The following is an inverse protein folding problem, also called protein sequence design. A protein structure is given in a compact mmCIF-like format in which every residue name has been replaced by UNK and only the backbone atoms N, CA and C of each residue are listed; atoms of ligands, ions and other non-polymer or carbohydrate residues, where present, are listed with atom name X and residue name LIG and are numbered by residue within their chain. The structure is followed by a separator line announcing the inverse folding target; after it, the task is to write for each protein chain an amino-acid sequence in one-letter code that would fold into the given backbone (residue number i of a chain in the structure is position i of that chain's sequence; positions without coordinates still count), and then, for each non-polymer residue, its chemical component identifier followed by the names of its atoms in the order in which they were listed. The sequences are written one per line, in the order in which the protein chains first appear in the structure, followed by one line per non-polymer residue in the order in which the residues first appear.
data_IF_405132123600
#
_entry.id   IF_405132123600
#
_cell.length_a   1.000
_cell.length_b   1.000
_cell.length_c   1.000
_cell.angle_alpha   90.00
_cell.angle_beta   90.00
_cell.angle_gamma   90.00
#
_symmetry.space_group_name_H-M   'P 1'
#
loop_
_entity.id
_entity.type
_entity.pdbx_description
1 polymer ?
#
# COMPACT_ATOMS: atom_id res chain seq x y z
N UNK A 1 2.47 -7.54 -18.72
CA UNK A 1 0.86 -7.47 -17.68
C UNK A 1 0.07 -6.23 -18.39
N UNK A 2 -1.01 -6.33 -18.67
CA UNK A 2 -2.08 -5.19 -19.35
C UNK A 2 -2.18 -4.15 -17.68
N UNK A 3 -2.19 -3.00 -17.66
CA UNK A 3 -2.58 -2.38 -16.71
C UNK A 3 -3.21 -2.08 -16.60
N UNK A 4 -4.21 -2.31 -15.69
CA UNK A 4 -5.74 -2.59 -15.25
C UNK A 4 -6.06 -0.83 -14.98
N UNK A 5 -7.40 -0.38 -15.64
CA UNK A 5 -7.06 1.00 -14.83
C UNK A 5 -7.36 1.21 -13.45
N UNK A 6 -7.51 2.62 -13.44
CA UNK A 6 -7.55 3.17 -11.36
C UNK A 6 -7.99 2.85 -11.11
N UNK A 7 -9.39 3.00 -11.80
CA UNK A 7 -10.87 3.02 -10.75
C UNK A 7 -10.92 1.46 -10.30
N UNK A 8 -10.71 0.41 -11.52
CA UNK A 8 -10.79 -1.00 -11.34
C UNK A 8 -9.69 -1.25 -10.14
N UNK A 9 -8.88 -1.24 -10.14
CA UNK A 9 -7.33 -1.48 -9.33
C UNK A 9 -7.86 -1.00 -7.74
N UNK A 10 -8.86 0.09 -7.73
CA UNK A 10 -8.79 0.73 -6.28
C UNK A 10 -9.93 -0.06 -5.88
N UNK A 11 -11.20 -0.46 -6.78
CA UNK A 11 -12.62 -0.93 -6.33
C UNK A 11 -11.33 -2.74 -5.63
N UNK A 12 -10.81 -2.81 -6.40
CA UNK A 12 -10.35 -4.14 -6.21
C UNK A 12 -9.26 -4.25 -4.98
N UNK A 13 -9.09 -3.64 -4.66
CA UNK A 13 -7.51 -3.17 -3.57
C UNK A 13 -8.71 -2.83 -2.27
N UNK A 14 -9.68 -2.00 -2.18
CA UNK A 14 -10.67 -1.70 -1.36
C UNK A 14 -11.57 -3.24 -1.21
N UNK A 15 -12.02 -3.86 -1.73
CA UNK A 15 -12.75 -4.94 -1.87
C UNK A 15 -11.96 -6.25 -0.68
N UNK A 16 -10.10 -6.09 -0.85
CA UNK A 16 -9.50 -7.13 -0.63
C UNK A 16 -9.10 -6.83 1.46
N UNK A 17 -8.93 -5.33 1.15
CA UNK A 17 -8.79 -4.54 2.50
C UNK A 17 -10.00 -4.88 3.16
N UNK A 18 -11.42 -5.17 2.85
CA UNK A 18 -12.82 -4.88 3.13
C UNK A 18 -13.05 -6.66 4.37
N UNK A 19 -11.76 -7.70 3.35
CA UNK A 19 -12.24 -8.71 3.56
C UNK A 19 -11.46 -9.51 4.19
N UNK A 20 -10.35 -8.34 5.09
CA UNK A 20 -8.93 -8.55 5.57
C UNK A 20 -8.79 -7.86 7.02
N UNK A 21 -9.64 -6.90 6.78
CA UNK A 21 -9.87 -5.57 7.94
C UNK A 21 -11.08 -6.01 8.95
N UNK A 22 -10.60 -6.69 9.83
CA UNK A 22 -11.62 -6.87 11.37
C UNK A 22 -11.07 -5.88 12.35
N UNK A 23 -11.77 -4.81 12.54
CA UNK A 23 -11.51 -3.63 13.43
C UNK A 23 -11.35 -4.05 14.80
N UNK A 24 -10.47 -4.37 15.45
CA UNK A 24 -10.55 -4.69 17.09
C UNK A 24 -9.40 -3.50 17.74
N UNK A 25 -9.72 -3.28 19.02
CA UNK A 25 -9.69 -1.81 19.70
C UNK A 25 -8.35 -1.93 20.19
N UNK A 26 -7.35 -1.31 20.14
CA UNK A 26 -5.71 -1.90 20.47
C UNK A 26 -4.94 -2.16 19.16
N UNK A 27 -5.40 -2.43 18.23
CA UNK A 27 -4.89 -2.49 16.79
C UNK A 27 -4.43 -1.79 16.18
N UNK A 28 -3.36 -1.93 15.45
CA UNK A 28 -3.10 -0.95 14.14
C UNK A 28 -3.11 -1.60 13.02
N UNK A 29 -3.63 -0.65 11.84
CA UNK A 29 -3.66 -1.23 10.66
C UNK A 29 -2.65 -0.40 9.93
N UNK A 30 -1.75 -0.40 8.99
CA UNK A 30 -1.48 0.41 8.04
C UNK A 30 -1.20 -0.53 6.77
N UNK A 31 -1.21 0.35 5.89
CA UNK A 31 -0.97 0.03 4.38
C UNK A 31 0.55 -0.43 4.17
N UNK A 32 1.64 -0.80 3.86
CA UNK A 32 2.54 -1.10 2.93
C UNK A 32 3.00 -1.62 1.78
N UNK A 33 3.81 -0.64 1.16
CA UNK A 33 4.16 -0.34 -0.46
C UNK A 33 5.29 -0.77 -0.40
N UNK A 34 5.67 -1.85 -1.23
CA UNK A 34 7.23 -2.64 -0.98
C UNK A 34 7.98 -2.30 -2.75
N UNK A 35 8.79 -1.46 -3.17
CA UNK A 35 9.01 -1.49 -3.83
C UNK A 35 10.01 -2.74 -4.46
N UNK A 36 9.96 -3.67 -4.82
CA UNK A 36 10.61 -4.71 -5.81
C UNK A 36 11.67 -4.26 -6.68
N UNK A 37 13.17 -4.50 -6.57
CA UNK A 37 14.35 -4.04 -6.83
C UNK A 37 14.69 -4.91 -7.87
N UNK A 38 13.98 -6.55 -7.79
CA UNK A 38 14.28 -7.35 -9.10
C UNK A 38 12.88 -7.98 -9.97
N UNK A 39 11.88 -7.05 -9.72
CA UNK A 39 10.48 -7.21 -10.51
C UNK A 39 10.08 -5.35 -10.68
N UNK A 40 9.75 -5.08 -11.95
CA UNK A 40 9.21 -3.90 -11.47
C UNK A 40 7.76 -3.65 -11.11
N UNK A 41 7.53 -4.02 -10.06
CA UNK A 41 6.47 -3.69 -9.21
C UNK A 41 6.41 -3.43 -8.07
N UNK A 42 5.26 -3.00 -7.49
CA UNK A 42 4.86 -2.55 -5.97
C UNK A 42 4.10 -3.37 -5.33
N UNK A 43 4.71 -4.38 -4.36
CA UNK A 43 3.60 -4.75 -3.68
C UNK A 43 3.40 -4.36 -2.56
N UNK A 44 1.89 -4.62 -2.22
CA UNK A 44 0.82 -4.14 -1.42
C UNK A 44 0.74 -4.47 -0.22
N UNK A 45 0.53 -4.59 1.08
CA UNK A 45 -0.02 -5.35 1.95
C UNK A 45 -0.62 -4.75 3.00
N UNK A 46 -1.96 -5.43 3.50
CA UNK A 46 -2.81 -4.95 4.77
C UNK A 46 -1.66 -5.26 5.76
N UNK A 47 -0.88 -4.15 6.94
CA UNK A 47 0.01 -4.74 8.05
C UNK A 47 -1.13 -4.79 9.04
N UNK A 48 -1.25 -5.80 9.99
CA UNK A 48 -1.75 -5.81 11.13
C UNK A 48 -1.50 -5.83 12.70
N UNK A 49 -1.23 -5.74 13.28
CA UNK A 49 -1.00 -5.54 14.77
C UNK A 49 -2.11 -5.56 15.47
N UNK A 50 -1.90 -6.73 16.23
CA UNK A 50 -2.89 -6.71 17.82
C UNK A 50 -2.03 -6.52 18.90
N UNK A 51 -2.82 -6.08 19.80
CA UNK A 51 -2.00 -6.15 20.81
C UNK A 51 -1.40 -7.65 21.32
N UNK A 52 -0.17 -7.53 21.89
CA UNK A 52 0.91 -8.45 22.52
C UNK A 52 1.02 -9.67 21.44
N UNK A 53 0.56 -9.32 19.92
CA UNK A 53 1.40 -10.27 18.75
C UNK A 53 2.25 -8.99 17.95
N UNK A 54 2.69 -9.96 17.38
CA UNK A 54 3.47 -9.85 16.20
C UNK A 54 2.57 -9.25 14.68
N UNK A 55 3.20 -8.27 14.24
CA UNK A 55 2.91 -8.02 13.49
C UNK A 55 2.67 -8.53 11.83
N UNK A 56 1.52 -9.07 11.28
CA UNK A 56 1.21 -10.14 9.86
C UNK A 56 1.31 -8.58 9.04
N UNK A 57 1.50 -9.17 7.68
CA UNK A 57 1.05 -8.55 6.41
C UNK A 57 0.43 -9.35 5.28
N UNK A 58 -0.80 -8.74 5.10
CA UNK A 58 -1.51 -9.59 4.44
C UNK A 58 -1.45 -9.12 3.03
N UNK A 59 -1.31 -9.85 1.85
CA UNK A 59 -1.10 -9.45 0.22
C UNK A 59 -2.34 -8.77 0.26
N UNK A 60 -2.09 -7.47 -0.68
CA UNK A 60 -3.59 -6.62 -1.16
C UNK A 60 -3.23 -6.81 -2.56
N UNK A 61 -2.16 -6.68 -3.67
CA UNK A 61 -1.98 -6.79 -4.53
C UNK A 61 -0.43 -6.71 -5.20
N UNK A 62 -0.30 -7.31 -6.48
CA UNK A 62 1.30 -6.71 -7.18
C UNK A 62 0.33 -5.98 -8.25
N UNK A 63 1.17 -4.72 -8.29
CA UNK A 63 1.31 -3.55 -9.25
C UNK A 63 2.42 -3.08 -10.07
N UNK A 64 2.61 -2.72 -11.32
CA UNK A 64 3.64 -2.22 -11.69
C UNK A 64 4.19 -1.16 -11.50
N UNK A 65 5.42 -0.94 -11.31
CA UNK A 65 6.13 0.11 -11.03
C UNK A 65 5.81 1.26 -11.39
N UNK A 66 4.99 1.78 -11.73
CA UNK A 66 4.92 3.40 -12.49
C UNK A 66 3.95 4.31 -11.57
N UNK A 67 4.84 5.22 -10.99
CA UNK A 67 4.55 5.90 -10.02
C UNK A 67 3.56 7.18 -10.24
N UNK A 68 3.05 7.40 -11.84
CA UNK A 68 2.30 8.38 -11.58
C UNK A 68 0.79 7.81 -11.34
N UNK A 69 0.60 6.56 -11.66
CA UNK A 69 -0.48 5.54 -11.46
C UNK A 69 -0.41 4.92 -9.63
N UNK A 70 0.47 4.41 -9.28
CA UNK A 70 1.04 4.42 -8.19
C UNK A 70 0.03 5.56 -6.73
N UNK A 71 0.73 6.66 -7.32
CA UNK A 71 -0.15 7.95 -6.59
C UNK A 71 -1.60 7.63 -6.86
N UNK A 72 -1.95 7.80 -7.80
CA UNK A 72 -3.54 8.12 -8.42
C UNK A 72 -4.38 6.57 -7.59
N UNK A 73 -3.74 5.57 -7.50
CA UNK A 73 -4.53 4.09 -6.94
C UNK A 73 -4.41 4.56 -5.38
N UNK A 74 -3.21 5.30 -4.86
CA UNK A 74 -3.01 5.27 -3.21
C UNK A 74 -4.34 6.62 -2.84
N UNK A 75 -4.13 7.37 -3.63
CA UNK A 75 -5.51 8.53 -3.48
C UNK A 75 -6.94 7.61 -3.17
N UNK A 76 -6.90 7.23 -4.40
CA UNK A 76 -8.24 6.41 -4.39
C UNK A 76 -8.73 5.37 -2.94
N UNK A 77 -7.49 4.67 -2.71
CA UNK A 77 -7.66 3.93 -1.62
C UNK A 77 -7.77 4.61 -0.24
N UNK A 78 -6.83 6.03 0.01
CA UNK A 78 -7.04 6.62 0.82
C UNK A 78 -8.21 7.39 1.75
N UNK A 79 -9.04 7.41 0.44
CA UNK A 79 -10.49 7.87 0.64
C UNK A 79 -11.52 6.93 1.39
N UNK A 80 -11.17 5.89 1.43
CA UNK A 80 -12.29 4.75 2.24
C UNK A 80 -11.38 4.22 3.12
N UNK A 81 -10.38 4.36 3.23
CA UNK A 81 -9.85 3.58 4.43
C UNK A 81 -8.78 4.70 5.33
N UNK A 82 -8.75 5.15 6.14
CA UNK A 82 -7.70 6.23 6.57
C UNK A 82 -6.29 6.22 7.12
N UNK A 83 -5.79 4.90 6.56
CA UNK A 83 -4.65 4.15 7.48
C UNK A 83 -3.65 4.27 6.86
N UNK A 84 -2.64 4.65 8.01
CA UNK A 84 -1.19 5.05 7.78
C UNK A 84 -0.61 4.27 6.68
N UNK A 85 0.75 4.98 5.63
CA UNK A 85 0.66 4.57 4.82
C UNK A 85 2.30 4.86 4.88
N UNK A 86 2.88 3.06 4.76
CA UNK A 86 4.05 3.00 4.82
C UNK A 86 4.45 2.62 3.47
N UNK A 87 6.48 2.86 3.11
CA UNK A 87 6.71 2.61 1.83
C UNK A 87 8.33 2.01 2.48
N UNK A 88 8.64 0.67 1.50
CA UNK A 88 9.50 0.29 1.83
C UNK A 88 10.56 0.00 0.58
N UNK A 89 12.04 0.00 0.29
CA UNK A 89 12.79 0.12 -0.85
C UNK A 89 12.55 1.25 -1.76
N UNK A 90 11.49 2.06 -1.47
CA UNK A 90 11.20 3.54 -2.63
C UNK A 90 12.14 4.03 -2.06
N UNK A 91 13.09 4.59 -1.56
CA UNK A 91 14.18 5.98 -0.91
C UNK A 91 14.61 6.49 -2.33
N UNK A 92 15.14 6.20 -3.27
CA UNK A 92 15.60 6.81 -4.55
C UNK A 92 14.45 7.16 -5.49
N UNK A 93 13.15 7.10 -4.95
CA UNK A 93 12.05 7.53 -5.90
C UNK A 93 11.30 9.23 -5.52
N UNK A 94 10.78 9.61 -6.48
CA UNK A 94 10.10 10.44 -6.01
C UNK A 94 8.70 10.65 -6.42
N UNK A 95 8.01 11.37 -5.84
CA UNK A 95 6.39 11.27 -6.13
C UNK A 95 6.07 12.27 -7.62
N UNK A 96 5.32 11.75 -8.70
CA UNK A 96 5.46 12.78 -9.60
C UNK A 96 4.94 13.77 -9.97
N UNK A 97 3.86 14.09 -8.86
CA UNK A 97 2.88 15.28 -8.69
C UNK A 97 3.79 16.65 -7.89
N UNK A 98 4.50 16.03 -6.67
CA UNK A 98 5.49 16.74 -6.09
C UNK A 98 6.81 16.68 -6.01
N UNK A 99 7.62 16.06 -6.78
CA UNK A 99 9.03 15.59 -7.04
C UNK A 99 9.55 15.56 -5.82
N UNK A 100 8.92 15.64 -4.52
CA UNK A 100 9.56 14.87 -3.39
C UNK A 100 10.21 13.57 -3.32
N UNK A 101 11.43 13.64 -2.47
CA UNK A 101 11.35 12.10 -2.21
C UNK A 101 10.39 10.97 -1.65
N UNK A 102 10.10 9.55 -2.19
CA UNK A 102 9.55 9.12 -1.14
C UNK A 102 10.32 8.62 0.28
N UNK A 103 10.03 9.24 1.50
CA UNK A 103 11.17 8.82 2.36
C UNK A 103 10.34 7.37 2.66
N UNK A 104 11.64 6.49 3.26
CA UNK A 104 11.33 5.20 3.88
C UNK A 104 10.50 5.46 5.28
N UNK A 105 9.40 4.41 5.41
CA UNK A 105 9.41 4.64 7.02
C UNK A 105 8.50 3.21 7.11
N UNK A 106 9.12 2.93 9.30
CA UNK A 106 9.59 1.81 9.21
C UNK A 106 7.97 0.72 9.54
N UNK A 107 7.77 -0.38 9.98
CA UNK A 107 7.05 -1.40 9.47
C UNK A 107 6.76 -1.33 11.08
N UNK A 108 5.03 -1.58 11.51
CA UNK A 108 4.09 -1.51 12.81
C UNK A 108 5.17 -2.23 13.93
#
# INVERSE_FOLDING_TARGET
MNKLDVSTTVTTINHRIARQFHPKSGSRYTILIVHDPYAPAFNWFLNIKHPHQNARSQPLAVLPSDLQWLEAVLKGVSEQYHFTINYRNCGNLRWPTTGRLIEQTGDL
#
